data_IF_378326165288
#
_entry.id   IF_378326165288
#
_cell.length_a   1.000
_cell.length_b   1.000
_cell.length_c   1.000
_cell.angle_alpha   90.00
_cell.angle_beta   90.00
_cell.angle_gamma   90.00
#
_symmetry.space_group_name_H-M   'P 1'
#
loop_
_entity.id
_entity.type
_entity.pdbx_description
1 polymer ?
#
# COMPACT_ATOMS: atom_id res chain seq x y z
N UNK A 1 -4.19 8.57 19.97
CA UNK A 1 -5.36 8.62 18.94
C UNK A 1 -5.03 8.26 17.41
N UNK A 2 -5.11 6.57 17.38
CA UNK A 2 -5.01 6.39 15.76
C UNK A 2 -5.44 7.32 14.88
N UNK A 3 -4.68 7.74 13.51
CA UNK A 3 -5.82 8.87 12.88
C UNK A 3 -6.20 7.33 11.66
N UNK A 4 -7.21 7.26 11.59
CA UNK A 4 -8.34 6.04 10.61
C UNK A 4 -8.41 7.22 9.43
N UNK A 5 -8.10 6.62 8.22
CA UNK A 5 -8.17 6.26 6.89
C UNK A 5 -9.37 5.72 6.45
N UNK A 6 -9.94 6.36 5.37
CA UNK A 6 -10.87 5.46 4.67
C UNK A 6 -10.36 5.05 3.46
N UNK A 7 -10.60 3.57 2.97
CA UNK A 7 -10.27 2.85 1.64
C UNK A 7 -11.11 3.71 0.68
N UNK A 8 -10.85 3.46 -0.84
CA UNK A 8 -11.90 3.78 -1.58
C UNK A 8 -12.81 3.93 -1.38
N UNK A 9 -13.91 4.29 -2.35
CA UNK A 9 -15.23 4.13 -2.94
C UNK A 9 -15.72 2.80 -3.29
N UNK A 10 -14.48 2.46 -3.58
CA UNK A 10 -14.96 0.96 -4.11
C UNK A 10 -14.77 -0.23 -3.21
N UNK A 11 -14.16 -0.23 -2.08
CA UNK A 11 -14.27 -0.79 -0.27
C UNK A 11 -15.76 -1.40 -0.24
N UNK A 12 -15.92 -1.67 0.25
CA UNK A 12 -17.58 -2.88 0.69
C UNK A 12 -18.82 -2.76 -0.16
N UNK A 13 -18.43 -2.69 -1.31
CA UNK A 13 -19.14 -2.53 -2.68
C UNK A 13 -20.72 -1.97 -2.34
N UNK A 14 -20.68 -0.98 -1.41
CA UNK A 14 -22.04 -0.03 -1.23
C UNK A 14 -21.90 1.10 -1.50
N UNK A 15 -23.00 1.46 -2.65
CA UNK A 15 -22.41 2.80 -3.32
C UNK A 15 -22.17 4.31 -2.14
N UNK A 16 -21.32 4.80 -1.93
CA UNK A 16 -21.01 5.76 -1.31
C UNK A 16 -21.22 5.78 0.74
N UNK A 17 -21.84 5.03 0.85
CA UNK A 17 -22.59 4.92 2.29
C UNK A 17 -21.28 4.27 3.38
N UNK A 18 -20.65 2.81 2.66
CA UNK A 18 -19.76 2.48 4.07
C UNK A 18 -18.24 2.24 3.34
N UNK A 19 -17.41 2.49 3.61
CA UNK A 19 -16.13 1.93 3.63
C UNK A 19 -15.05 1.55 4.67
N UNK A 20 -14.34 0.62 4.61
CA UNK A 20 -13.41 0.30 5.30
C UNK A 20 -12.40 1.38 5.92
N UNK A 21 -12.14 1.52 7.56
CA UNK A 21 -11.04 2.36 7.76
C UNK A 21 -9.97 1.34 7.90
N UNK A 22 -8.82 1.80 8.13
CA UNK A 22 -7.58 1.32 8.47
C UNK A 22 -6.82 2.32 8.92
N UNK A 23 -5.26 2.48 9.54
CA UNK A 23 -4.88 3.26 10.32
C UNK A 23 -4.07 3.86 9.48
N UNK A 24 -3.97 5.09 9.24
CA UNK A 24 -3.62 5.48 8.66
C UNK A 24 -1.64 5.48 8.22
N UNK A 25 -1.45 5.02 9.70
CA UNK A 25 0.27 4.67 9.23
C UNK A 25 0.42 3.25 9.46
N UNK A 26 -0.59 2.76 8.72
CA UNK A 26 -0.12 1.13 8.17
C UNK A 26 1.00 0.85 7.17
N UNK A 27 1.90 0.18 7.54
CA UNK A 27 2.72 -0.12 6.54
C UNK A 27 2.09 -0.78 5.45
N UNK A 28 3.14 -0.52 4.38
CA UNK A 28 2.65 -1.16 2.83
C UNK A 28 2.48 -2.71 2.90
N UNK A 29 3.23 -4.04 3.46
CA UNK A 29 2.86 -4.75 3.69
C UNK A 29 1.69 -5.33 4.63
N UNK A 30 2.09 -4.26 6.06
CA UNK A 30 0.76 -4.89 6.83
C UNK A 30 -0.82 -4.77 5.98
N UNK A 31 -0.99 -3.54 5.34
CA UNK A 31 -2.32 -3.55 3.81
C UNK A 31 -1.83 -5.00 3.06
N UNK A 32 -1.46 -5.29 2.36
CA UNK A 32 -0.57 -6.59 1.75
C UNK A 32 -1.20 -7.62 2.30
N UNK A 33 -0.35 -7.90 3.38
CA UNK A 33 -0.70 -9.28 4.18
C UNK A 33 -2.52 -8.80 5.05
N UNK A 34 -2.88 -7.94 5.26
CA UNK A 34 -4.52 -8.22 5.34
C UNK A 34 -5.51 -8.18 4.20
N UNK A 35 -4.89 -7.52 3.12
CA UNK A 35 -5.56 -8.07 2.13
C UNK A 35 -5.24 -9.09 1.26
N UNK A 36 -4.22 -10.16 1.70
CA UNK A 36 -4.17 -11.39 1.16
C UNK A 36 -5.07 -12.42 2.75
N UNK A 37 -4.91 -12.30 3.49
CA UNK A 37 -5.74 -12.68 4.44
C UNK A 37 -7.24 -12.79 4.34
N UNK A 38 -8.12 -12.17 3.69
CA UNK A 38 -9.40 -11.55 2.99
C UNK A 38 -9.29 -12.49 2.03
N UNK A 39 -8.64 -12.59 0.93
CA UNK A 39 -8.96 -13.52 -0.10
C UNK A 39 -7.96 -14.87 0.15
N UNK A 40 -7.61 -15.21 1.03
CA UNK A 40 -7.25 -16.41 1.63
C UNK A 40 -8.79 -16.88 1.94
N UNK A 41 -9.67 -16.37 2.97
CA UNK A 41 -10.67 -16.18 4.28
C UNK A 41 -11.55 -16.44 2.77
N UNK A 42 -11.64 -15.80 1.99
CA UNK A 42 -12.70 -15.98 0.42
C UNK A 42 -12.44 -17.57 0.10
N UNK A 43 -11.14 -17.92 -0.16
CA UNK A 43 -10.74 -19.11 -0.86
C UNK A 43 -11.16 -20.30 0.27
N UNK A 44 -10.97 -20.25 1.71
CA UNK A 44 -11.50 -21.08 2.37
C UNK A 44 -12.59 -21.10 2.42
N UNK A 45 -13.57 -20.16 2.10
CA UNK A 45 -14.98 -20.49 2.20
C UNK A 45 -15.61 -21.10 1.37
N UNK A 46 -15.00 -20.61 0.00
CA UNK A 46 -15.67 -21.15 -1.24
C UNK A 46 -14.98 -22.84 -1.39
N UNK A 47 -14.00 -23.47 -0.91
CA UNK A 47 -13.23 -24.22 -0.33
C UNK A 47 -14.78 -25.64 0.44
N UNK A 48 -14.99 -24.86 1.50
CA UNK A 48 -16.05 -25.12 2.50
C UNK A 48 -17.55 -25.29 2.12
N UNK A 49 -17.60 -24.09 1.21
CA UNK A 49 -19.00 -24.21 0.39
C UNK A 49 -19.11 -25.45 -0.78
N UNK A 50 -18.05 -25.66 -1.80
CA UNK A 50 -17.90 -26.89 -2.59
C UNK A 50 -18.14 -28.55 -2.05
N UNK A 51 -17.75 -28.63 -0.74
CA UNK A 51 -18.19 -29.60 0.16
C UNK A 51 -20.05 -30.09 0.49
N UNK A 52 -20.55 -28.94 0.18
CA UNK A 52 -21.88 -29.14 0.74
C UNK A 52 -22.75 -28.28 0.29
N UNK A 53 -22.46 -27.61 -1.71
CA UNK A 53 -23.36 -26.94 -2.56
C UNK A 53 -24.04 -28.16 -2.98
N UNK A 54 -25.43 -27.60 -2.87
CA UNK A 54 -26.68 -28.27 -3.75
C UNK A 54 -27.78 -27.43 -4.26
N UNK A 55 -28.16 -27.68 -4.99
CA UNK A 55 -29.31 -26.29 -5.39
C UNK A 55 -30.73 -26.26 -4.68
N UNK A 56 -30.41 -26.64 -3.36
CA UNK A 56 -31.07 -26.25 -2.19
C UNK A 56 -30.82 -24.82 -1.26
N UNK A 57 -29.56 -24.67 -1.38
CA UNK A 57 -28.52 -23.89 -0.43
C UNK A 57 -29.08 -22.51 -1.00
N UNK A 58 -29.57 -21.15 -0.16
CA UNK A 58 -29.29 -20.21 -0.41
C UNK A 58 -27.94 -19.45 -0.77
N UNK A 59 -27.44 -19.34 -2.05
CA UNK A 59 -26.49 -18.79 -2.26
C UNK A 59 -26.09 -17.02 -1.77
N UNK A 60 -26.97 -16.44 -1.67
CA UNK A 60 -26.95 -15.15 -1.28
C UNK A 60 -26.01 -14.14 -0.71
N UNK A 61 -26.36 -14.64 0.87
CA UNK A 61 -25.39 -14.25 1.88
C UNK A 61 -24.04 -14.88 1.72
N UNK A 62 -24.05 -15.76 1.08
CA UNK A 62 -22.50 -16.38 0.10
C UNK A 62 -21.63 -15.38 -0.69
N UNK A 63 -22.43 -15.18 -1.89
CA UNK A 63 -21.95 -14.00 -2.66
C UNK A 63 -22.24 -12.71 -2.04
N UNK A 64 -23.01 -12.07 -1.40
CA UNK A 64 -22.86 -11.03 -0.25
C UNK A 64 -21.35 -11.11 0.11
N UNK A 65 -21.24 -11.96 1.46
CA UNK A 65 -19.93 -12.07 2.34
C UNK A 65 -18.64 -11.88 1.32
N UNK A 66 -18.42 -12.54 0.14
CA UNK A 66 -17.38 -13.28 -1.51
C UNK A 66 -17.12 -11.64 -1.78
N UNK A 67 -17.90 -11.26 -1.82
CA UNK A 67 -18.47 -9.78 -2.97
C UNK A 67 -17.69 -8.58 -1.72
N UNK A 68 -17.95 -8.63 -0.38
CA UNK A 68 -17.29 -7.79 0.23
C UNK A 68 -15.80 -7.97 0.95
N UNK A 69 -15.71 -9.13 0.94
CA UNK A 69 -13.68 -9.78 1.27
C UNK A 69 -13.12 -9.14 0.15
N UNK A 70 -13.86 -9.21 -1.45
CA UNK A 70 -13.28 -9.22 -2.39
C UNK A 70 -12.89 -7.70 -2.62
N UNK A 71 -13.95 -7.02 -2.33
CA UNK A 71 -13.75 -5.82 -2.46
C UNK A 71 -12.87 -4.85 -1.93
N UNK A 72 -12.98 -5.30 -0.54
CA UNK A 72 -11.91 -4.22 0.61
C UNK A 72 -10.53 -5.24 0.39
N UNK A 73 -10.43 -6.16 -0.09
CA UNK A 73 -9.12 -6.99 0.00
C UNK A 73 -8.57 -5.59 -2.04
N UNK A 74 -8.87 -5.57 -2.77
CA UNK A 74 -8.61 -5.12 -3.91
C UNK A 74 -8.23 -3.46 -3.22
N UNK A 75 -9.29 -2.81 -2.90
CA UNK A 75 -9.23 -1.59 -2.23
C UNK A 75 -7.81 -1.75 -1.55
N UNK A 76 -7.21 -2.54 -0.45
CA UNK A 76 -6.31 -2.35 0.48
C UNK A 76 -5.23 -2.80 -1.14
N UNK A 77 -5.24 -3.83 -1.86
CA UNK A 77 -4.19 -3.99 -2.60
C UNK A 77 -3.89 -2.53 -3.02
N UNK A 78 -4.50 -1.77 -3.59
CA UNK A 78 -4.83 -0.16 -4.69
C UNK A 78 -3.96 0.29 -3.54
N UNK A 79 -4.12 0.38 -2.13
CA UNK A 79 -3.60 1.35 -1.46
C UNK A 79 -2.06 0.68 -1.05
N UNK A 80 -1.82 0.04 -0.72
CA UNK A 80 -0.30 -0.93 -0.87
C UNK A 80 0.64 -0.68 -1.82
N UNK A 81 -0.32 -0.66 -3.13
CA UNK A 81 0.75 0.12 -4.31
C UNK A 81 0.80 1.46 -4.35
N UNK A 82 -0.05 2.17 -4.17
CA UNK A 82 -0.21 3.48 -4.13
C UNK A 82 0.76 4.01 -3.18
N UNK A 83 1.17 3.60 -1.46
CA UNK A 83 2.31 3.72 -0.53
C UNK A 83 3.41 3.31 -1.18
N UNK A 84 3.31 2.32 -1.56
CA UNK A 84 4.90 0.97 -2.18
C UNK A 84 5.60 2.50 -2.85
N UNK A 85 4.73 3.37 -4.63
CA UNK A 85 5.11 4.17 -5.21
C UNK A 85 5.61 5.41 -4.73
N UNK A 86 5.22 5.85 -3.49
CA UNK A 86 5.36 6.74 -2.85
C UNK A 86 6.69 6.53 -2.29
N UNK A 87 6.74 5.59 -1.36
CA UNK A 87 7.96 5.52 -0.80
C UNK A 87 9.52 5.22 -1.86
N UNK A 88 9.21 4.49 -3.13
CA UNK A 88 10.34 4.02 -3.71
C UNK A 88 10.16 5.74 -4.64
N UNK A 89 9.22 6.87 -4.66
CA UNK A 89 9.84 8.27 -5.32
C UNK A 89 10.67 8.76 -4.38
N UNK A 90 9.97 8.59 -2.81
CA UNK A 90 10.91 9.68 -2.45
C UNK A 90 12.39 9.23 -1.86
N UNK A 91 12.23 7.53 -1.59
CA UNK A 91 13.69 7.21 -1.99
C UNK A 91 14.71 7.77 -3.12
N UNK A 92 14.05 7.69 -4.38
CA UNK A 92 14.83 8.09 -5.16
C UNK A 92 15.27 9.88 -5.16
N UNK A 93 14.29 10.52 -4.51
CA UNK A 93 14.89 12.05 -4.28
C UNK A 93 15.90 12.26 -3.14
N UNK A 94 15.24 11.18 -2.29
CA UNK A 94 16.60 11.16 -1.04
C UNK A 94 17.80 10.74 -1.84
N UNK A 95 18.27 10.31 -2.40
CA UNK A 95 19.31 9.50 -3.52
C UNK A 95 19.95 10.77 -4.27
N UNK A 96 19.18 11.13 -5.19
CA UNK A 96 19.28 12.08 -5.84
C UNK A 96 19.78 13.35 -4.95
N UNK A 97 19.48 13.72 -3.68
CA UNK A 97 19.50 14.75 -2.79
C UNK A 97 21.45 15.13 -2.23
N UNK A 98 21.61 13.07 -1.61
CA UNK A 98 22.66 12.53 -1.29
C UNK A 98 23.93 12.91 -2.43
N UNK A 99 23.38 12.89 -3.57
CA UNK A 99 24.70 12.79 -4.43
C UNK A 99 24.82 14.18 -5.15
N UNK A 100 23.61 15.09 -5.50
CA UNK A 100 23.77 16.55 -5.18
C UNK A 100 24.96 17.12 -4.28
N UNK A 101 24.33 16.92 -3.19
CA UNK A 101 25.06 17.61 -1.80
C UNK A 101 26.94 16.72 -1.79
N UNK A 102 26.96 15.61 -2.22
CA UNK A 102 28.50 15.21 -2.21
C UNK A 102 29.11 16.01 -3.43
N UNK A 103 28.37 16.23 -4.60
CA UNK A 103 29.24 16.76 -5.83
C UNK A 103 29.58 18.42 -5.54
N UNK A 104 28.84 18.71 -4.76
CA UNK A 104 28.44 20.00 -3.95
C UNK A 104 29.96 20.53 -3.52
N UNK A 105 29.97 19.26 -2.26
CA UNK A 105 31.03 19.11 -0.99
C UNK A 105 32.47 19.03 -2.24
N UNK A 106 32.56 18.21 -2.93
CA UNK A 106 33.63 17.90 -4.05
C UNK A 106 34.32 18.82 -4.31
N UNK A 107 33.08 20.23 -5.36
CA UNK A 107 33.62 20.76 -5.93
C UNK A 107 34.45 22.22 -5.21
N UNK A 108 33.73 22.38 -3.80
CA UNK A 108 33.87 23.13 -2.64
C UNK A 108 35.34 22.78 -2.41
N UNK A 109 35.88 21.22 -1.93
CA UNK A 109 37.02 21.21 -1.73
C UNK A 109 37.96 21.71 -2.95
N UNK A 110 37.77 21.39 -4.15
CA UNK A 110 38.71 21.18 -5.45
C UNK A 110 39.05 22.81 -5.19
N UNK A 111 37.90 23.98 -5.56
CA UNK A 111 38.08 25.00 -4.94
C UNK A 111 38.71 26.23 -4.20
N UNK A 112 38.79 24.97 -2.73
CA UNK A 112 39.49 25.56 -1.95
C UNK A 112 41.05 25.24 -2.24
N UNK A 113 41.61 24.30 -2.74
CA UNK A 113 42.64 23.81 -2.89
C UNK A 113 43.11 24.32 -4.02
N UNK A 114 42.80 25.19 -5.09
CA UNK A 114 43.35 25.65 -5.88
C UNK A 114 43.39 26.91 -5.57
N UNK A 115 42.29 27.52 -4.61
CA UNK A 115 43.42 28.79 -4.19
C UNK A 115 44.31 28.91 -3.28
N UNK A 116 44.62 27.42 -2.50
CA UNK A 116 45.65 27.95 -1.90
C UNK A 116 46.78 27.55 -2.32
N UNK A 117 46.88 26.78 -2.96
CA UNK A 117 48.24 26.49 -4.14
C UNK A 117 48.40 27.51 -5.34
N UNK A 118 47.45 28.78 -5.25
CA UNK A 118 47.91 29.93 -6.13
C UNK A 118 48.76 31.42 -5.15
N UNK A 119 48.47 30.68 -3.92
CA UNK A 119 49.10 31.74 -2.87
C UNK A 119 50.18 31.52 -2.45
N UNK A 120 50.49 30.78 -3.07
CA UNK A 120 52.46 30.18 -2.58
C UNK A 120 53.27 30.79 -4.33
#
# INVERSE_FOLDING_TARGET
>A
MSKFKALDNDSQMVSGDNVLFFDKDASPCDLFDCASYRVEAVAKLHTELSLIYNDKINNKPISEVTSLLLSDAVSMFRMASVNSKELETARKEIDQYKKNRRHTFTKIRRGVRIKLRNRD
#
